data_IF_197292152317
#
_entry.id   IF_197292152317
#
_cell.length_a   1.000
_cell.length_b   1.000
_cell.length_c   1.000
_cell.angle_alpha   90.00
_cell.angle_beta   90.00
_cell.angle_gamma   90.00
#
_symmetry.space_group_name_H-M   'P 1'
#
loop_
_entity.id
_entity.type
_entity.pdbx_description
1 polymer ?
#
# COMPACT_ATOMS: atom_id res chain seq x y z
N UNK A 1 -7.28 12.49 -10.68
CA UNK A 1 -8.59 12.20 -11.63
C UNK A 1 -9.99 11.39 -11.35
N UNK A 2 -10.35 12.31 -10.50
CA UNK A 2 -12.07 12.26 -9.80
C UNK A 2 -13.10 11.49 -10.90
N UNK A 3 -13.67 10.48 -11.16
CA UNK A 3 -14.24 9.84 -11.96
C UNK A 3 -15.38 10.25 -11.26
N UNK A 4 -16.47 11.23 -11.58
CA UNK A 4 -17.72 10.83 -11.36
C UNK A 4 -18.58 9.80 -12.36
N UNK A 5 -18.34 8.78 -11.28
CA UNK A 5 -19.52 7.57 -11.30
C UNK A 5 -20.85 7.68 -11.32
N UNK A 6 -21.50 7.79 -12.33
CA UNK A 6 -22.98 7.34 -12.20
C UNK A 6 -23.85 6.42 -11.72
N UNK A 7 -24.56 6.62 -10.36
CA UNK A 7 -25.21 5.16 -9.75
C UNK A 7 -26.14 4.40 -10.55
N UNK A 8 -25.77 3.41 -10.46
CA UNK A 8 -26.81 2.34 -10.99
C UNK A 8 -27.04 1.50 -9.77
N UNK A 9 -28.91 1.65 -9.21
CA UNK A 9 -29.52 0.93 -8.42
C UNK A 9 -29.95 -0.50 -8.88
N UNK A 10 -29.82 -1.59 -8.30
CA UNK A 10 -30.12 -2.87 -8.84
C UNK A 10 -31.03 -3.06 -7.61
N UNK A 11 -32.66 -3.23 -7.83
CA UNK A 11 -32.90 -3.81 -7.07
C UNK A 11 -33.06 -5.09 -6.63
N UNK A 12 -33.10 -5.79 -5.41
CA UNK A 12 -33.04 -6.71 -4.43
C UNK A 12 -33.91 -7.27 -4.62
N UNK A 13 -34.44 -8.93 -5.04
CA UNK A 13 -35.54 -9.11 -4.80
C UNK A 13 -35.25 -10.38 -3.88
N UNK A 14 -36.85 -10.68 -3.00
CA UNK A 14 -36.33 -11.79 -1.84
C UNK A 14 -36.34 -12.74 -1.88
N UNK A 15 -35.34 -13.64 -1.49
CA UNK A 15 -35.39 -15.48 -1.56
C UNK A 15 -36.15 -15.80 -0.14
N UNK A 16 -36.73 -17.25 -0.42
CA UNK A 16 -37.75 -17.95 0.22
C UNK A 16 -37.08 -18.31 0.91
N UNK A 17 -37.16 -18.77 2.19
CA UNK A 17 -36.49 -19.70 3.48
C UNK A 17 -37.60 -21.47 3.01
N UNK A 18 -36.46 -22.17 3.37
CA UNK A 18 -36.92 -23.51 2.92
C UNK A 18 -35.89 -24.03 4.56
N UNK A 19 -36.70 -24.35 5.48
CA UNK A 19 -37.06 -25.03 6.57
C UNK A 19 -36.86 -26.63 6.52
N UNK A 20 -35.86 -27.43 7.06
CA UNK A 20 -36.31 -28.84 7.13
C UNK A 20 -34.85 -29.96 7.53
N UNK A 21 -34.78 -29.87 8.87
CA UNK A 21 -34.27 -31.97 9.47
C UNK A 21 -32.66 -32.04 9.17
N UNK A 22 -31.97 -32.47 10.45
CA UNK A 22 -31.69 -33.27 10.60
C UNK A 22 -30.02 -33.53 11.30
N UNK A 23 -30.49 -33.56 12.73
CA UNK A 23 -28.40 -33.09 13.65
C UNK A 23 -28.12 -34.74 13.27
N UNK A 24 -27.02 -34.49 12.51
CA UNK A 24 -26.14 -35.69 12.95
C UNK A 24 -24.85 -35.19 13.67
N UNK A 25 -24.17 -36.24 14.39
CA UNK A 25 -22.97 -36.06 15.36
C UNK A 25 -21.83 -36.19 14.59
N UNK A 26 -21.36 -35.31 14.38
CA UNK A 26 -19.96 -35.66 13.54
C UNK A 26 -18.95 -35.33 14.40
N UNK A 27 -18.54 -36.86 14.81
CA UNK A 27 -17.77 -37.13 16.06
C UNK A 27 -16.05 -37.61 16.06
N UNK A 28 -15.78 -37.40 14.37
CA UNK A 28 -14.68 -37.80 13.75
C UNK A 28 -13.99 -36.30 12.93
N UNK A 29 -14.22 -35.24 12.94
CA UNK A 29 -13.35 -34.35 12.39
C UNK A 29 -12.29 -33.74 13.53
N UNK A 30 -11.42 -34.36 12.86
CA UNK A 30 -9.61 -33.77 13.30
C UNK A 30 -9.97 -32.52 12.70
N UNK A 31 -9.81 -31.34 13.58
CA UNK A 31 -9.56 -29.83 13.27
C UNK A 31 -8.99 -30.32 11.70
N UNK A 32 -8.70 -30.19 10.42
CA UNK A 32 -7.68 -30.45 9.55
C UNK A 32 -6.85 -28.99 10.03
N UNK A 33 -5.45 -29.65 10.16
CA UNK A 33 -4.02 -28.70 10.61
C UNK A 33 -4.71 -28.13 9.67
N UNK A 34 -5.11 -26.33 9.03
CA UNK A 34 -5.02 -26.08 7.57
C UNK A 34 -4.06 -25.57 7.18
N UNK A 35 -3.07 -25.74 7.84
CA UNK A 35 -2.19 -24.45 7.28
C UNK A 35 -0.71 -25.30 7.72
N UNK A 36 -0.74 -26.25 6.52
CA UNK A 36 0.44 -26.67 6.14
C UNK A 36 1.22 -25.25 5.25
N UNK A 37 2.41 -24.94 6.36
CA UNK A 37 3.11 -23.22 5.73
C UNK A 37 3.32 -23.25 4.95
N UNK A 38 2.89 -21.96 4.59
CA UNK A 38 3.02 -21.97 3.28
C UNK A 38 4.19 -21.34 3.17
N UNK A 39 4.97 -20.85 2.13
CA UNK A 39 6.09 -19.82 1.77
C UNK A 39 5.78 -18.89 2.70
N UNK A 40 6.49 -18.85 3.81
CA UNK A 40 6.92 -17.36 4.42
C UNK A 40 7.67 -17.12 3.41
N UNK A 41 7.79 -15.68 3.20
CA UNK A 41 8.55 -14.53 2.62
C UNK A 41 9.16 -13.86 3.56
N UNK A 42 10.39 -13.65 3.67
CA UNK A 42 11.36 -12.53 4.12
C UNK A 42 10.39 -11.67 4.02
N UNK A 43 10.38 -10.49 5.31
CA UNK A 43 9.84 -9.46 5.58
C UNK A 43 10.37 -7.89 4.75
N UNK A 44 9.77 -7.33 4.22
CA UNK A 44 10.11 -5.82 3.44
C UNK A 44 11.64 -5.62 3.96
N UNK A 45 11.71 -5.49 5.56
CA UNK A 45 12.82 -4.37 5.85
C UNK A 45 13.41 -5.46 7.07
N UNK A 46 14.49 -5.37 7.46
CA UNK A 46 14.77 -6.07 8.76
C UNK A 46 14.36 -4.84 10.00
N UNK A 47 14.07 -5.74 11.37
CA UNK A 47 13.81 -4.42 12.24
C UNK A 47 13.95 -3.71 12.64
N UNK A 48 15.54 -3.16 12.60
CA UNK A 48 16.06 -2.01 12.95
C UNK A 48 15.92 -0.99 11.49
N UNK A 49 15.29 -1.60 10.01
CA UNK A 49 15.59 -0.34 9.19
C UNK A 49 13.53 -0.42 9.19
N UNK A 50 12.94 -1.19 9.84
CA UNK A 50 11.58 -1.47 9.63
C UNK A 50 11.40 0.15 11.05
N UNK A 51 12.34 -0.28 11.72
CA UNK A 51 12.20 0.70 13.15
C UNK A 51 12.08 2.52 12.54
N UNK A 52 13.11 2.21 11.75
CA UNK A 52 13.85 3.61 11.06
C UNK A 52 12.69 4.35 10.41
N UNK A 53 12.35 3.51 9.28
CA UNK A 53 11.37 3.71 8.48
C UNK A 53 9.76 4.24 9.38
N UNK A 54 9.31 3.65 10.30
CA UNK A 54 8.42 4.20 11.27
C UNK A 54 8.50 5.20 11.85
N UNK A 55 9.90 4.92 12.27
CA UNK A 55 10.05 6.24 13.27
C UNK A 55 10.07 7.73 12.24
N UNK A 56 10.36 7.73 11.43
CA UNK A 56 9.92 8.26 10.09
C UNK A 56 8.93 8.87 10.00
N UNK A 57 8.01 7.92 9.83
CA UNK A 57 6.10 8.13 9.39
C UNK A 57 5.16 9.11 10.57
N UNK A 58 6.04 8.92 11.14
CA UNK A 58 5.51 9.74 13.17
C UNK A 58 6.18 11.05 12.95
N UNK A 59 7.57 11.25 12.17
CA UNK A 59 7.34 12.92 11.89
C UNK A 59 7.59 13.90 10.60
N UNK A 60 7.20 12.53 9.68
CA UNK A 60 6.86 13.22 8.63
C UNK A 60 4.89 13.60 7.87
N UNK A 61 4.43 14.26 8.23
CA UNK A 61 3.25 14.08 7.64
C UNK A 61 3.18 13.64 6.27
N UNK A 62 1.68 13.01 5.93
CA UNK A 62 1.77 12.16 4.42
C UNK A 62 2.24 11.15 4.18
N UNK A 63 3.33 11.13 4.96
CA UNK A 63 4.07 9.64 4.47
C UNK A 63 3.73 8.46 4.53
N UNK A 64 2.91 8.18 4.98
CA UNK A 64 2.09 7.10 5.74
C UNK A 64 0.84 6.46 4.17
N UNK A 65 0.57 8.06 3.97
CA UNK A 65 -0.28 8.23 2.47
C UNK A 65 0.37 8.04 1.61
N UNK A 66 1.30 8.53 1.43
CA UNK A 66 2.24 7.94 0.41
C UNK A 66 2.60 6.64 0.00
N UNK A 67 3.15 6.39 1.01
CA UNK A 67 3.05 5.00 0.86
C UNK A 67 2.43 4.20 0.54
N UNK A 68 1.27 4.42 1.22
CA UNK A 68 0.33 3.45 0.83
C UNK A 68 -0.69 3.52 -0.75
N UNK A 69 -0.22 5.15 -1.74
CA UNK A 69 -0.90 5.24 -2.73
C UNK A 69 0.19 5.00 -3.73
N UNK A 70 1.63 4.72 -2.93
CA UNK A 70 2.56 4.27 -3.98
C UNK A 70 2.19 2.90 -4.22
N UNK A 71 2.78 2.11 -2.84
CA UNK A 71 3.20 0.82 -3.32
C UNK A 71 2.11 -0.14 -2.37
N UNK A 72 0.52 -0.12 -1.75
CA UNK A 72 -0.36 -0.38 -1.23
C UNK A 72 -0.09 -1.10 -0.20
N UNK A 73 1.15 -0.36 0.82
CA UNK A 73 1.35 -1.21 2.01
C UNK A 73 0.91 -0.53 3.18
N UNK A 74 0.01 -1.22 3.47
CA UNK A 74 -0.43 -0.38 4.69
C UNK A 74 -0.22 0.07 6.21
N UNK A 75 0.97 0.55 6.19
CA UNK A 75 2.06 1.23 7.16
C UNK A 75 1.52 1.57 8.99
N UNK A 76 -0.21 1.98 9.02
CA UNK A 76 -0.28 2.24 9.94
C UNK A 76 0.68 3.60 10.46
N UNK A 77 -0.01 5.18 10.15
CA UNK A 77 0.56 6.63 10.71
C UNK A 77 0.22 6.57 11.95
N UNK A 78 -0.76 5.72 12.62
CA UNK A 78 -1.09 6.21 13.91
C UNK A 78 -0.63 5.12 15.48
N UNK A 79 -0.22 4.01 15.17
CA UNK A 79 -0.24 2.59 15.11
C UNK A 79 1.39 2.12 15.30
N UNK A 80 2.25 2.39 16.03
CA UNK A 80 3.93 2.15 15.46
C UNK A 80 4.09 0.49 15.49
N UNK A 81 3.72 -0.28 16.45
CA UNK A 81 3.28 -1.60 16.09
C UNK A 81 2.73 -2.45 15.13
N UNK A 82 1.63 -1.32 14.44
CA UNK A 82 1.55 -1.78 12.86
C UNK A 82 2.09 -1.51 11.90
N UNK A 83 2.60 -0.47 11.91
CA UNK A 83 3.98 -0.25 11.30
C UNK A 83 5.24 -0.81 11.23
N UNK A 84 5.70 -1.38 12.19
CA UNK A 84 6.65 -2.50 12.53
C UNK A 84 6.62 -4.02 12.30
N UNK A 85 5.14 -4.34 12.22
CA UNK A 85 4.38 -5.56 12.11
C UNK A 85 4.43 -5.86 10.41
N UNK A 86 4.17 -4.52 9.58
CA UNK A 86 3.92 -4.64 8.74
C UNK A 86 5.28 -4.63 7.42
N UNK A 87 6.37 -4.11 8.40
CA UNK A 87 7.55 -3.93 7.38
C UNK A 87 8.51 -5.24 8.14
N UNK A 88 8.65 -5.62 9.31
CA UNK A 88 9.63 -6.55 10.14
C UNK A 88 8.61 -7.56 9.97
N UNK A 89 7.17 -7.76 9.73
CA UNK A 89 6.96 -9.10 10.04
C UNK A 89 6.64 -9.84 8.37
N UNK A 90 6.83 -11.13 8.29
CA UNK A 90 6.44 -12.21 7.22
C UNK A 90 5.17 -11.88 6.49
N UNK A 91 5.92 -12.01 5.21
CA UNK A 91 4.60 -11.74 4.31
C UNK A 91 4.16 -13.12 3.50
N UNK A 92 2.95 -13.03 3.25
CA UNK A 92 1.76 -14.09 1.89
C UNK A 92 3.25 -14.45 1.09
N UNK A 93 3.52 -15.73 1.23
CA UNK A 93 4.22 -16.05 -0.12
C UNK A 93 3.76 -15.81 -1.68
N UNK A 94 2.41 -15.41 -1.89
CA UNK A 94 1.91 -14.85 -2.90
C UNK A 94 1.93 -13.57 -3.09
N UNK A 95 2.79 -12.67 -2.27
CA UNK A 95 2.82 -10.93 -2.43
C UNK A 95 3.49 -10.99 -3.55
N UNK A 96 2.70 -10.38 -5.07
CA UNK A 96 3.27 -9.64 -5.73
C UNK A 96 4.49 -8.49 -5.10
N UNK A 97 5.23 -8.65 -5.98
CA UNK A 97 6.23 -6.84 -6.15
C UNK A 97 7.11 -6.70 -4.83
N UNK A 98 6.74 -7.92 -3.81
CA UNK A 98 8.11 -7.43 -2.86
C UNK A 98 9.31 -7.29 -3.00
N UNK A 99 9.85 -7.49 -3.92
CA UNK A 99 11.36 -6.93 -3.55
C UNK A 99 11.37 -5.81 -4.21
N UNK A 100 10.26 -5.04 -5.06
CA UNK A 100 10.10 -3.60 -5.73
C UNK A 100 9.84 -3.01 -4.55
N UNK A 101 8.75 -3.21 -3.71
CA UNK A 101 7.71 -2.71 -3.13
C UNK A 101 9.34 -2.76 -1.57
N UNK A 102 10.21 -3.52 -1.20
CA UNK A 102 11.23 -3.86 -0.17
C UNK A 102 12.48 -2.79 -1.02
N UNK A 103 12.85 -2.87 -2.07
CA UNK A 103 13.61 -1.62 -2.77
C UNK A 103 13.57 -0.05 -2.51
N UNK A 104 11.73 0.19 -2.75
CA UNK A 104 11.37 1.65 -2.51
C UNK A 104 11.63 2.29 -1.00
N UNK A 105 11.20 1.05 0.63
CA UNK A 105 11.46 1.11 0.88
C UNK A 105 12.54 1.12 1.86
N UNK A 106 13.72 0.53 1.40
CA UNK A 106 15.25 0.55 1.66
C UNK A 106 15.53 1.52 1.02
N UNK A 107 15.28 2.18 0.28
CA UNK A 107 15.43 4.07 -0.39
C UNK A 107 15.37 4.90 0.79
N UNK A 108 14.14 5.28 1.46
CA UNK A 108 13.86 5.44 2.45
C UNK A 108 14.39 5.21 3.98
N UNK A 109 15.21 3.99 4.15
CA UNK A 109 15.94 3.29 5.58
C UNK A 109 17.39 4.38 4.86
N UNK A 110 17.89 4.76 4.13
CA UNK A 110 19.04 5.23 3.77
C UNK A 110 18.94 6.75 3.97
N UNK A 111 17.64 7.66 4.06
CA UNK A 111 17.35 9.30 4.52
C UNK A 111 17.40 9.13 5.39
N UNK A 112 17.03 10.73 6.10
CA UNK A 112 17.18 11.86 6.83
C UNK A 112 16.45 12.67 7.45
N UNK A 113 15.51 12.83 6.35
CA UNK A 113 15.03 14.08 5.77
C UNK A 113 13.43 13.38 5.68
N UNK A 114 12.64 14.08 5.51
CA UNK A 114 11.52 13.84 4.93
C UNK A 114 10.68 13.98 3.88
N UNK A 115 11.04 15.05 3.15
CA UNK A 115 11.39 15.21 1.90
C UNK A 115 12.30 14.22 0.72
N UNK A 116 13.99 13.84 1.65
CA UNK A 116 14.40 12.61 0.86
C UNK A 116 13.25 11.14 1.04
N UNK A 117 12.87 11.36 1.86
CA UNK A 117 12.40 9.63 2.07
C UNK A 117 10.73 9.50 1.04
N UNK A 118 10.40 11.03 1.21
CA UNK A 118 9.23 10.84 -0.12
C UNK A 118 9.48 10.91 -1.78
N UNK A 119 10.67 11.32 -1.91
CA UNK A 119 11.51 11.26 -3.01
C UNK A 119 11.55 9.72 -2.95
N UNK A 120 11.75 9.11 -2.69
CA UNK A 120 11.59 7.54 -2.76
C UNK A 120 10.42 7.07 -3.38
N UNK A 121 9.85 7.40 -3.10
CA UNK A 121 8.01 6.67 -3.18
C UNK A 121 7.47 7.50 -4.81
N UNK A 122 7.00 6.38 -5.72
CA UNK A 122 6.79 6.87 -7.23
C UNK A 122 5.60 7.77 -7.14
N UNK A 123 4.95 8.11 -5.60
CA UNK A 123 3.98 9.42 -5.69
C UNK A 123 4.03 9.81 -4.42
N UNK A 124 3.79 10.84 -4.11
CA UNK A 124 4.30 12.25 -3.01
C UNK A 124 2.77 12.74 -2.74
N UNK A 125 2.25 12.43 -1.70
CA UNK A 125 1.18 13.39 -1.20
C UNK A 125 1.94 14.66 -0.78
N UNK A 126 1.15 15.78 -0.94
CA UNK A 126 2.27 17.02 -1.01
C UNK A 126 0.69 17.62 0.19
N UNK A 127 1.07 18.77 0.56
CA UNK A 127 0.51 19.63 1.35
C UNK A 127 -0.16 20.71 0.76
N UNK A 128 -1.27 21.91 1.12
CA UNK A 128 -1.52 22.80 0.25
C UNK A 128 -0.77 24.06 0.04
N UNK A 129 0.05 23.99 1.05
CA UNK A 129 1.67 24.81 1.17
C UNK A 129 2.44 24.73 0.52
N UNK A 130 2.59 23.48 -0.42
CA UNK A 130 4.11 23.28 -0.92
C UNK A 130 4.57 24.00 -0.97
N UNK A 131 6.01 24.70 -0.94
CA UNK A 131 6.31 25.41 -1.62
C UNK A 131 6.94 24.91 -3.34
N UNK A 132 6.70 23.91 -3.54
CA UNK A 132 6.71 23.79 -5.23
C UNK A 132 5.44 24.35 -5.95
N UNK A 133 5.17 24.51 -5.02
CA UNK A 133 3.20 25.09 -5.46
C UNK A 133 3.15 26.57 -5.87
N UNK A 134 4.34 27.22 -5.87
CA UNK A 134 4.22 28.05 -5.77
C UNK A 134 4.65 28.94 -7.10
N UNK A 135 3.86 29.49 -8.24
CA UNK A 135 3.64 29.86 -9.55
C UNK A 135 3.52 28.28 -10.18
N UNK A 136 3.60 27.39 -9.58
CA UNK A 136 2.84 25.83 -10.82
C UNK A 136 1.58 26.43 -11.48
N UNK A 137 0.84 27.10 -11.41
CA UNK A 137 -0.37 27.63 -11.88
C UNK A 137 -1.48 26.42 -11.22
N UNK A 138 -2.54 26.34 -12.66
CA UNK A 138 -3.79 25.22 -11.96
C UNK A 138 -3.54 24.43 -13.10
N UNK A 139 -2.60 23.22 -12.66
CA UNK A 139 -2.85 22.12 -13.81
C UNK A 139 -1.45 20.96 -13.00
N UNK A 140 -1.29 20.06 -14.09
CA UNK A 140 0.36 19.45 -13.76
C UNK A 140 1.18 19.90 -14.43
N UNK A 141 2.76 20.15 -13.66
CA UNK A 141 3.59 20.75 -14.80
C UNK A 141 5.05 20.00 -14.32
N UNK A 142 6.00 19.77 -15.04
CA UNK A 142 7.33 18.99 -15.26
C UNK A 142 8.70 20.18 -14.41
N UNK A 143 8.61 19.12 -13.12
CA UNK A 143 9.85 20.15 -12.70
C UNK A 143 10.98 18.86 -12.42
N UNK A 144 12.02 20.01 -11.44
CA UNK A 144 13.31 18.65 -11.90
C UNK A 144 14.31 18.33 -12.75
N UNK A 145 13.96 18.98 -13.84
CA UNK A 145 14.69 18.58 -15.32
C UNK A 145 13.53 17.54 -15.77
N UNK A 146 12.75 17.67 -15.82
CA UNK A 146 11.60 16.48 -16.02
C UNK A 146 11.03 14.99 -15.49
N UNK A 147 12.31 15.29 -13.86
CA UNK A 147 12.22 14.01 -13.20
C UNK A 147 10.94 13.81 -12.24
N UNK A 148 9.84 14.93 -12.41
CA UNK A 148 8.76 14.71 -11.54
C UNK A 148 7.49 15.13 -11.82
N UNK A 149 6.74 15.29 -12.08
CA UNK A 149 5.38 15.24 -12.15
C UNK A 149 5.07 16.06 -11.16
N UNK A 150 3.94 17.61 -10.99
CA UNK A 150 4.00 17.88 -9.98
C UNK A 150 2.39 18.76 -10.36
N UNK A 151 1.45 17.77 -9.31
CA UNK A 151 0.32 18.76 -9.63
C UNK A 151 -0.64 19.15 -8.34
N UNK A 152 -0.57 20.58 -8.23
CA UNK A 152 -0.55 21.47 -7.35
C UNK A 152 -2.36 20.94 -6.70
N UNK A 153 -3.24 21.19 -7.86
CA UNK A 153 -4.55 20.97 -7.73
C UNK A 153 -5.16 19.77 -6.87
N UNK A 154 -4.22 18.95 -7.10
CA UNK A 154 -4.91 17.48 -6.45
C UNK A 154 -3.57 17.30 -5.21
N UNK A 155 -2.63 17.75 -5.41
CA UNK A 155 -1.70 17.69 -3.88
C UNK A 155 -1.06 16.39 -4.27
N UNK A 156 -0.24 16.02 -5.49
CA UNK A 156 0.66 15.54 -5.32
C UNK A 156 1.90 15.64 -6.61
N UNK A 157 2.83 14.96 -5.78
CA UNK A 157 4.11 14.96 -7.04
C UNK A 157 4.37 13.12 -7.37
N UNK A 158 4.59 13.47 -8.51
CA UNK A 158 4.78 11.91 -9.18
C UNK A 158 6.18 12.34 -9.51
N UNK A 159 6.97 10.89 -9.04
CA UNK A 159 9.03 10.16 -9.41
C UNK A 159 8.91 9.26 -10.57
N UNK A 160 8.97 10.24 -11.66
CA UNK A 160 8.71 9.64 -12.87
C UNK A 160 9.97 8.66 -13.06
N UNK A 161 11.18 8.90 -12.60
CA UNK A 161 12.53 7.79 -12.66
C UNK A 161 12.46 6.66 -11.67
N UNK A 162 11.63 6.30 -11.18
CA UNK A 162 11.07 5.63 -9.51
C UNK A 162 11.01 4.03 -10.77
N UNK A 163 11.69 3.23 -10.21
CA UNK A 163 11.31 1.89 -10.34
C UNK A 163 9.81 1.17 -10.87
N UNK A 164 8.62 2.21 -10.56
CA UNK A 164 7.21 2.01 -10.50
C UNK A 164 6.86 2.41 -12.05
N UNK A 165 7.71 2.89 -12.69
CA UNK A 165 7.49 3.66 -14.16
C UNK A 165 8.54 2.47 -15.35
N UNK A 166 7.72 2.59 -16.22
CA UNK A 166 9.23 1.85 -17.24
C UNK A 166 10.45 2.67 -17.41
N UNK A 167 11.26 2.05 -17.48
CA UNK A 167 12.95 2.29 -17.71
C UNK A 167 12.90 3.64 -18.79
N UNK A 168 13.38 5.27 -18.20
CA UNK A 168 13.45 5.78 -19.09
C UNK A 168 12.20 6.78 -19.49
N UNK A 169 11.26 6.47 -18.20
CA UNK A 169 9.89 6.94 -18.35
C UNK A 169 10.71 8.46 -17.23
N UNK A 170 10.09 10.11 -17.89
CA UNK A 170 10.33 11.47 -17.52
C UNK A 170 8.70 11.67 -17.48
N UNK A 171 8.77 12.86 -16.94
CA UNK A 171 7.52 13.96 -16.98
C UNK A 171 7.46 14.54 -18.28
N UNK A 172 5.99 14.54 -19.19
CA UNK A 172 6.15 15.28 -20.58
C UNK A 172 4.64 15.44 -20.26
N UNK A 173 4.56 16.67 -20.77
CA UNK A 173 3.49 17.32 -21.32
C UNK A 173 2.79 17.13 -22.43
N UNK A 174 2.09 16.32 -22.51
CA UNK A 174 0.87 16.08 -23.60
C UNK A 174 0.15 16.97 -24.34
N UNK A 175 0.06 16.43 -25.82
CA UNK A 175 -0.66 17.44 -26.25
C UNK A 175 -2.24 18.54 -26.13
N UNK A 176 -3.03 17.39 -24.88
CA UNK A 176 -3.53 18.38 -24.28
C UNK A 176 -3.30 19.49 -23.15
N UNK A 177 -2.30 19.25 -22.72
CA UNK A 177 -1.77 20.09 -21.86
C UNK A 177 -1.23 19.57 -20.72
N UNK A 178 -1.90 18.61 -20.40
CA UNK A 178 -1.55 17.38 -19.09
C UNK A 178 -0.02 17.30 -19.42
N UNK A 179 0.78 16.97 -17.88
CA UNK A 179 2.17 16.45 -17.63
C UNK A 179 1.58 15.37 -17.11
N UNK A 180 2.53 13.81 -17.54
CA UNK A 180 2.49 12.44 -17.06
C UNK A 180 3.59 12.15 -17.23
N UNK A 181 4.08 10.85 -16.11
CA UNK A 181 5.29 10.40 -16.12
C UNK A 181 5.26 9.23 -17.30
N UNK A 182 6.09 9.53 -18.67
CA UNK A 182 5.82 8.44 -19.99
C UNK A 182 7.28 8.19 -20.56
N UNK A 183 6.68 7.15 -20.95
CA UNK A 183 7.91 7.11 -22.08
C UNK A 183 8.70 8.07 -23.42
N UNK A 184 7.40 8.10 -24.07
CA UNK A 184 7.58 8.77 -25.40
C UNK A 184 6.24 10.04 -25.80
N UNK A 185 5.99 10.78 -26.29
CA UNK A 185 5.23 11.62 -27.09
C UNK A 185 4.87 11.29 -28.37
N UNK A 186 4.89 10.10 -29.17
CA UNK A 186 5.18 9.97 -30.39
C UNK A 186 3.92 8.94 -30.61
N UNK A 187 2.84 8.40 -29.84
CA UNK A 187 1.77 7.44 -29.28
C UNK A 187 0.59 8.27 -30.23
N UNK A 188 0.92 7.06 -31.58
CA UNK A 188 -0.54 7.13 -32.65
C UNK A 188 -1.87 5.97 -32.46
N UNK A 189 -1.32 4.95 -32.00
CA UNK A 189 -2.23 3.91 -31.86
C UNK A 189 -2.79 3.72 -30.70
N UNK A 190 -4.14 3.80 -29.94
CA UNK A 190 -4.44 3.18 -28.42
C UNK A 190 -4.35 1.91 -28.76
N UNK A 191 -3.70 1.28 -27.66
CA UNK A 191 -3.45 0.24 -26.85
C UNK A 191 -3.22 -0.10 -25.82
N UNK A 192 -3.75 -0.68 -25.11
CA UNK A 192 -3.39 -1.47 -23.78
C UNK A 192 -2.60 -2.81 -23.47
N UNK A 193 -1.55 -2.99 -23.43
CA UNK A 193 -1.17 -4.01 -23.60
C UNK A 193 -0.26 -4.67 -21.85
N UNK A 194 0.21 -6.00 -21.54
CA UNK A 194 1.01 -6.26 -20.21
C UNK A 194 1.89 -7.07 -21.21
N UNK A 195 3.03 -6.36 -20.84
CA UNK A 195 4.09 -7.18 -20.47
C UNK A 195 4.76 -7.35 -19.13
N UNK A 196 4.26 -8.78 -18.57
CA UNK A 196 4.67 -8.93 -16.86
C UNK A 196 5.83 -8.57 -16.64
N UNK A 197 6.24 -7.54 -16.00
CA UNK A 197 4.71 -6.69 -14.76
C UNK A 197 4.35 -5.52 -15.08
N UNK A 198 4.73 -5.18 -16.60
CA UNK A 198 4.69 -3.60 -16.53
C UNK A 198 3.30 -3.71 -17.85
N UNK A 199 2.50 -2.70 -17.03
CA UNK A 199 1.25 -1.68 -18.44
C UNK A 199 1.26 -1.30 -19.06
N UNK A 200 1.51 -1.44 -20.41
CA UNK A 200 1.66 -0.47 -21.06
C UNK A 200 0.59 0.27 -21.91
N UNK A 201 0.54 1.49 -21.96
CA UNK A 201 -0.48 2.44 -22.80
C UNK A 201 -0.59 3.75 -23.39
N UNK A 202 -1.13 3.61 -24.19
CA UNK A 202 -1.06 5.04 -25.34
C UNK A 202 -2.21 5.78 -25.19
N UNK A 203 -2.18 7.02 -24.70
CA UNK A 203 -3.04 7.54 -24.18
C UNK A 203 -3.51 8.65 -25.56
N UNK A 204 -4.52 8.59 -26.75
CA UNK A 204 -4.34 9.21 -27.71
C UNK A 204 -4.17 10.78 -27.55
N UNK A 205 -5.61 11.08 -26.53
CA UNK A 205 -5.42 12.78 -26.31
C UNK A 205 -4.48 13.18 -25.85
N UNK A 206 -3.54 12.94 -24.70
CA UNK A 206 -2.40 13.38 -24.23
C UNK A 206 -1.73 12.91 -25.92
N UNK A 207 -1.62 11.80 -26.51
CA UNK A 207 -0.19 11.62 -27.35
C UNK A 207 1.01 10.94 -26.56
N UNK A 208 0.64 10.57 -25.09
CA UNK A 208 1.72 9.86 -23.92
C UNK A 208 1.88 8.49 -24.39
N UNK A 209 2.86 7.75 -24.46
CA UNK A 209 2.79 6.42 -24.63
C UNK A 209 3.30 6.25 -22.51
N UNK A 210 3.26 5.55 -21.86
CA UNK A 210 3.06 5.34 -20.26
C UNK A 210 3.32 3.68 -19.93
N UNK A 211 4.07 3.31 -19.27
CA UNK A 211 4.22 2.25 -18.74
C UNK A 211 4.46 2.75 -17.24
N UNK A 212 3.79 1.33 -16.55
CA UNK A 212 4.02 1.13 -15.27
C UNK A 212 4.09 -0.17 -14.66
N UNK A 213 4.70 -0.62 -13.63
CA UNK A 213 4.84 -1.73 -13.21
C UNK A 213 3.70 -2.27 -12.07
N UNK A 214 2.45 -2.85 -12.26
CA UNK A 214 1.70 -3.53 -11.32
C UNK A 214 1.49 -4.45 -10.54
N UNK A 215 3.17 -4.66 -10.14
CA UNK A 215 3.81 -5.42 -9.04
C UNK A 215 3.77 -4.61 -8.22
N UNK A 216 4.11 -3.21 -8.73
CA UNK A 216 4.60 -2.48 -7.22
C UNK A 216 3.19 -1.44 -6.67
N UNK A 217 2.13 -1.95 -6.57
CA UNK A 217 0.87 -2.36 -5.97
C UNK A 217 0.13 -3.43 -5.36
N UNK A 218 0.96 -4.46 -5.79
CA UNK A 218 0.78 -5.75 -5.59
C UNK A 218 -0.21 -6.47 -7.11
N UNK A 219 -0.35 -6.02 -7.68
CA UNK A 219 -1.51 -6.36 -8.57
C UNK A 219 -0.54 -6.79 -9.86
N UNK A 220 -1.13 -8.31 -10.39
CA UNK A 220 -0.83 -8.35 -11.85
C UNK A 220 -1.38 -7.88 -13.37
N UNK A 221 -0.47 -7.68 -13.90
CA UNK A 221 -0.87 -7.71 -15.03
C UNK A 221 -1.29 -8.09 -15.92
N UNK A 222 -2.44 -8.18 -16.49
CA UNK A 222 -3.22 -9.15 -17.14
C UNK A 222 -4.22 -8.38 -17.96
N UNK A 223 -5.37 -9.39 -18.62
CA UNK A 223 -6.26 -8.70 -19.53
C UNK A 223 -7.87 -9.12 -18.80
N UNK A 224 -8.06 -8.10 -18.00
CA UNK A 224 -9.58 -8.05 -17.28
C UNK A 224 -10.69 -8.78 -18.19
N UNK A 225 -11.55 -9.53 -17.81
CA UNK A 225 -12.41 -10.98 -17.62
C UNK A 225 -13.64 -9.93 -18.12
N UNK A 226 -13.61 -8.91 -17.72
CA UNK A 226 -15.28 -8.19 -18.30
C UNK A 226 -14.96 -7.19 -18.81
N UNK A 227 -14.10 -6.26 -19.17
CA UNK A 227 -13.57 -5.64 -19.93
C UNK A 227 -13.13 -6.01 -21.27
N UNK A 228 -12.32 -6.99 -21.69
CA UNK A 228 -11.42 -8.06 -22.35
C UNK A 228 -10.22 -6.52 -22.50
N UNK A 229 -9.84 -5.96 -21.68
CA UNK A 229 -8.82 -5.00 -21.80
C UNK A 229 -7.44 -5.14 -21.01
N UNK A 230 -6.32 -5.38 -21.29
CA UNK A 230 -5.16 -5.18 -20.64
C UNK A 230 -5.28 -4.10 -19.55
N UNK A 231 -5.14 -4.56 -18.04
CA UNK A 231 -4.72 -3.44 -16.86
C UNK A 231 -4.22 -4.40 -15.80
N UNK A 232 -3.59 -3.13 -14.91
CA UNK A 232 -3.51 -3.70 -13.63
C UNK A 232 -4.63 -4.58 -12.32
N UNK A 233 -4.68 -5.77 -12.87
CA UNK A 233 -5.44 -6.91 -11.93
C UNK A 233 -5.07 -6.97 -10.49
N UNK A 234 -6.57 -7.03 -9.73
CA UNK A 234 -6.89 -7.62 -8.40
C UNK A 234 -7.16 -9.13 -8.88
N UNK A 235 -5.87 -10.33 -8.95
CA UNK A 235 -6.25 -11.33 -8.99
C UNK A 235 -6.74 -11.44 -10.89
N UNK A 236 -7.75 -11.25 -11.09
CA UNK A 236 -8.70 -11.42 -12.56
C UNK A 236 -9.32 -9.93 -12.88
N UNK A 237 -9.86 -9.42 -12.45
CA UNK A 237 -10.46 -8.09 -12.84
C UNK A 237 -9.80 -6.87 -11.83
N UNK A 238 -10.19 -5.81 -12.71
CA UNK A 238 -9.81 -4.67 -11.57
C UNK A 238 -10.57 -4.67 -10.58
N UNK A 239 -10.69 -4.36 -9.46
CA UNK A 239 -11.27 -3.86 -7.80
C UNK A 239 -11.15 -2.62 -7.82
N UNK A 240 -12.10 -1.36 -8.26
CA UNK A 240 -11.66 -0.48 -8.20
C UNK A 240 -12.16 0.32 -6.17
N UNK A 241 -11.76 1.40 -5.60
CA UNK A 241 -11.98 1.81 -4.64
C UNK A 241 -12.02 3.15 -4.12
N UNK A 242 -11.89 3.53 -3.65
CA UNK A 242 -12.36 5.20 -2.66
C UNK A 242 -11.70 5.14 -1.19
N UNK A 243 -10.45 6.12 -1.19
CA UNK A 243 -10.37 6.43 -0.12
C UNK A 243 -8.71 5.17 0.64
N UNK A 244 -7.85 5.93 1.63
CA UNK A 244 -7.00 5.39 1.95
C UNK A 244 -7.36 4.16 3.57
N UNK A 245 -7.81 2.69 2.85
CA UNK A 245 -8.10 2.15 4.31
C UNK A 245 -7.84 0.41 4.00
N UNK A 246 -7.45 -0.03 5.43
CA UNK A 246 -7.30 -1.43 5.17
C UNK A 246 -8.49 -2.03 5.69
N UNK A 247 -9.15 -3.04 4.73
CA UNK A 247 -10.28 -3.87 5.63
C UNK A 247 -10.61 -5.13 5.49
N UNK A 248 -11.32 -5.63 6.35
CA UNK A 248 -10.93 -6.95 6.46
C UNK A 248 -12.27 -8.00 5.20
N UNK A 249 -11.82 -8.82 4.72
CA UNK A 249 -13.16 -9.74 3.78
C UNK A 249 -13.19 -10.97 3.96
N UNK A 250 -13.18 -11.66 4.81
CA UNK A 250 -12.87 -13.04 5.86
C UNK A 250 -11.26 -13.57 5.99
N UNK A 251 -11.13 -14.29 5.27
CA UNK A 251 -9.13 -14.36 5.56
C UNK A 251 -7.92 -13.48 4.70
N UNK A 252 -8.72 -12.30 3.95
CA UNK A 252 -8.11 -11.12 3.34
C UNK A 252 -8.04 -10.39 3.51
N UNK A 253 -7.41 -9.31 4.12
CA UNK A 253 -6.80 -7.67 4.28
C UNK A 253 -7.04 -7.19 2.67
N UNK A 254 -7.96 -6.33 2.28
CA UNK A 254 -8.21 -5.21 1.39
C UNK A 254 -7.85 -4.32 1.82
N UNK A 255 -6.79 -3.76 0.81
CA UNK A 255 -6.07 -2.42 0.81
C UNK A 255 -6.02 -1.44 0.25
N UNK A 256 -6.92 -0.16 -0.04
CA UNK A 256 -7.21 0.91 -0.54
C UNK A 256 -6.36 1.80 -1.06
N UNK A 257 -5.94 2.12 -2.21
CA UNK A 257 -5.16 3.08 -2.80
C UNK A 257 -5.55 4.52 -3.53
N UNK A 258 -6.53 4.71 -2.89
CA UNK A 258 -7.44 5.33 -3.23
C UNK A 258 -8.04 5.44 -4.63
N UNK A 259 -7.73 4.26 -5.30
CA UNK A 259 -7.94 3.93 -6.77
C UNK A 259 -8.46 2.50 -7.18
N UNK A 260 -7.51 1.37 -6.33
CA UNK A 260 -7.67 -0.09 -6.73
C UNK A 260 -7.46 -0.89 -5.20
N UNK A 261 -8.16 -2.06 -5.38
CA UNK A 261 -7.69 -2.60 -4.04
C UNK A 261 -6.40 -3.79 -4.69
N UNK A 262 -5.64 -3.41 -3.53
CA UNK A 262 -4.75 -4.58 -3.28
C UNK A 262 -5.14 -5.23 -2.03
N UNK A 263 -4.74 -6.79 -2.40
CA UNK A 263 -5.05 -7.81 -1.47
C UNK A 263 -3.87 -8.46 -0.65
N UNK A 264 -4.20 -8.85 0.58
CA UNK A 264 -3.26 -9.28 1.42
C UNK A 264 -3.76 -10.65 1.68
N UNK A 265 -3.36 -11.91 1.36
CA UNK A 265 -4.18 -13.07 1.80
C UNK A 265 -3.15 -13.57 3.38
N UNK A 266 -4.44 -13.31 3.89
CA UNK A 266 -4.25 -13.53 5.82
C UNK A 266 -3.87 -15.47 5.97
N UNK A 267 -4.69 -16.33 5.19
CA UNK A 267 -4.37 -17.38 4.87
C UNK A 267 -3.02 -17.96 4.45
N UNK A 268 -2.94 -17.19 3.87
CA UNK A 268 -1.30 -17.78 3.22
C UNK A 268 -0.15 -17.52 4.41
N UNK A 269 -0.48 -16.81 5.36
CA UNK A 269 0.20 -16.74 6.59
C UNK A 269 -0.52 -17.46 7.97
N UNK A 270 -1.21 -18.55 7.88
CA UNK A 270 -1.77 -18.98 8.87
C UNK A 270 -2.87 -18.13 9.41
N UNK A 271 -3.00 -17.25 9.42
CA UNK A 271 -4.00 -16.17 9.82
C UNK A 271 -5.73 -15.83 9.17
N UNK A 272 -5.98 -15.19 9.61
CA UNK A 272 -7.48 -14.37 9.19
C UNK A 272 -7.31 -12.96 9.36
N UNK A 273 -8.17 -12.34 8.89
CA UNK A 273 -8.04 -10.92 8.69
C UNK A 273 -8.77 -10.35 10.18
N UNK A 274 -8.39 -9.26 10.79
CA UNK A 274 -8.65 -8.49 12.06
C UNK A 274 -8.15 -7.19 12.02
N UNK A 275 -9.36 -6.64 12.64
CA UNK A 275 -9.32 -5.04 11.84
C UNK A 275 -9.95 -4.56 13.51
N UNK A 276 -8.96 -3.35 14.19
CA UNK A 276 -8.99 -2.85 15.24
C UNK A 276 -8.21 -1.31 15.20
N UNK A 277 -9.07 0.13 15.68
CA UNK A 277 -8.86 1.15 15.90
C UNK A 277 -8.76 1.77 14.83
N UNK A 278 -8.98 1.07 13.24
CA UNK A 278 -9.33 1.43 12.23
C UNK A 278 -8.12 1.13 11.21
N UNK A 279 -7.00 0.06 11.94
CA UNK A 279 -6.18 -0.38 11.25
C UNK A 279 -6.65 -2.20 11.05
N UNK A 280 -6.38 -2.79 9.88
CA UNK A 280 -6.74 -4.65 9.83
C UNK A 280 -5.14 -4.93 9.91
N UNK A 281 -5.26 -6.20 10.23
CA UNK A 281 -4.03 -7.07 9.91
C UNK A 281 -4.83 -8.61 10.35
N UNK A 282 -3.38 -9.29 9.61
CA UNK A 282 -3.39 -10.71 9.90
C UNK A 282 -3.19 -11.33 11.32
N UNK A 283 -4.40 -11.60 12.05
CA UNK A 283 -4.18 -12.20 13.36
C UNK A 283 -4.06 -13.93 12.95
N UNK A 284 -3.23 -14.57 13.55
CA UNK A 284 -3.11 -15.96 13.79
C UNK A 284 -3.80 -16.63 15.36
N UNK A 285 -4.20 -17.74 15.36
CA UNK A 285 -4.76 -18.45 16.68
C UNK A 285 -3.69 -18.36 17.20
N UNK A 286 -2.57 -18.61 17.64
CA UNK A 286 -1.57 -18.82 18.72
C UNK A 286 -0.56 -17.16 18.32
N UNK A 287 -1.62 -16.29 18.46
CA UNK A 287 -0.73 -15.01 18.72
C UNK A 287 -0.68 -14.99 19.74
N UNK A 288 0.28 -14.33 20.43
CA UNK A 288 0.42 -13.83 21.91
C UNK A 288 -0.24 -12.73 22.36
N UNK A 289 -0.22 -11.22 21.03
CA UNK A 289 -0.71 -10.07 21.12
C UNK A 289 -1.15 -9.79 20.05
N UNK A 290 -1.75 -8.13 19.95
CA UNK A 290 -2.25 -7.93 18.99
C UNK A 290 -1.96 -6.34 18.75
N UNK A 291 -1.21 -6.08 17.40
CA UNK A 291 -0.72 -4.36 17.36
C UNK A 291 -2.22 -3.28 18.24
N UNK A 292 -2.98 -3.82 18.76
CA UNK A 292 -3.76 -2.48 19.15
C UNK A 292 -4.47 -3.16 20.43
N UNK A 293 -3.53 -4.23 21.24
CA UNK A 293 -3.43 -4.58 22.69
C UNK A 293 -3.09 -3.24 23.40
N UNK A 294 -3.45 -2.96 24.63
CA UNK A 294 -3.16 -1.54 25.39
C UNK A 294 -1.64 -1.85 26.19
N UNK A 295 -1.32 -3.22 26.60
CA UNK A 295 0.50 -3.08 26.19
C UNK A 295 0.95 -2.84 25.49
N UNK A 296 0.76 -2.86 24.18
CA UNK A 296 1.73 -2.70 23.10
C UNK A 296 1.28 -1.09 22.96
N UNK A 297 2.83 -0.55 22.32
CA UNK A 297 2.88 0.60 22.14
C UNK A 297 3.11 1.54 23.45
N UNK A 298 3.50 0.85 24.33
CA UNK A 298 4.34 1.54 25.72
C UNK A 298 5.77 1.52 25.85
N UNK A 299 6.04 2.84 25.99
CA UNK A 299 7.58 2.90 27.05
C UNK A 299 7.59 2.95 28.36
N UNK A 300 9.39 2.24 27.96
CA UNK A 300 9.88 1.73 29.73
C UNK A 300 11.43 2.45 28.98
N UNK A 301 11.02 3.67 29.47
CA UNK A 301 12.82 4.43 29.50
C UNK A 301 12.79 4.57 27.81
N UNK A 302 14.08 4.33 27.28
CA UNK A 302 14.21 4.00 25.71
C UNK A 302 13.16 2.83 24.70
N UNK A 303 12.92 1.35 25.37
CA UNK A 303 12.80 0.57 25.40
C UNK A 303 10.99 0.61 24.57
N UNK A 304 10.26 0.05 23.72
CA UNK A 304 9.44 -0.06 23.37
C UNK A 304 9.10 -1.34 23.69
N UNK A 305 7.51 -1.53 24.06
CA UNK A 305 6.36 -2.97 23.81
C UNK A 305 5.62 -2.74 22.22
N UNK A 306 6.16 -3.95 21.34
CA UNK A 306 5.46 -3.89 20.52
C UNK A 306 4.96 -5.41 20.13
N UNK A 307 3.84 -5.92 19.18
CA UNK A 307 3.48 -6.56 18.80
C UNK A 307 3.95 -6.85 17.07
N UNK A 308 4.67 -7.74 17.09
CA UNK A 308 5.33 -8.28 15.73
C UNK A 308 5.25 -9.63 15.17
N UNK A 309 4.51 -10.07 14.28
CA UNK A 309 4.20 -11.34 14.00
C UNK A 309 3.49 -11.70 15.45
N UNK A 310 2.42 -11.28 15.98
CA UNK A 310 1.70 -11.83 16.86
C UNK A 310 2.77 -12.20 18.09
N UNK A 311 3.70 -11.78 18.68
CA UNK A 311 4.95 -12.10 19.35
C UNK A 311 4.84 -10.68 20.00
N UNK A 312 5.18 -10.59 21.31
CA UNK A 312 5.72 -9.42 22.38
C UNK A 312 6.96 -9.41 22.17
N UNK A 313 7.26 -8.19 21.60
CA UNK A 313 8.85 -8.05 21.47
C UNK A 313 8.90 -6.73 22.02
N UNK A 314 10.22 -6.27 22.94
CA UNK A 314 10.81 -5.18 23.39
C UNK A 314 11.90 -4.57 22.72
N UNK A 315 11.65 -3.56 22.02
CA UNK A 315 12.71 -3.04 21.39
C UNK A 315 13.69 -1.44 21.74
N UNK A 316 14.48 -1.70 21.74
CA UNK A 316 15.50 -0.35 22.00
C UNK A 316 15.68 1.05 21.20
N UNK A 317 15.01 1.97 21.04
CA UNK A 317 14.42 2.57 20.52
C UNK A 317 16.37 3.65 20.12
N UNK A 318 17.64 2.92 21.07
CA UNK A 318 18.84 3.54 20.95
C UNK A 318 19.41 2.43 19.83
N UNK A 319 19.07 1.95 19.47
CA UNK A 319 19.39 0.92 18.14
C UNK A 319 19.25 1.73 16.99
N UNK A 320 18.49 2.63 16.64
CA UNK A 320 18.23 3.54 15.55
C UNK A 320 19.05 4.78 16.16
N UNK A 321 19.05 5.27 17.02
CA UNK A 321 19.69 6.76 17.53
C UNK A 321 18.42 7.19 18.17
N UNK A 322 17.36 6.99 18.44
CA UNK A 322 15.86 7.21 18.87
C UNK A 322 15.74 7.23 20.49
N UNK A 323 14.54 7.92 21.09
CA UNK A 323 14.32 7.84 21.85
C UNK A 323 12.73 6.97 22.74
N UNK A 324 12.46 6.33 22.77
CA UNK A 324 11.03 6.24 23.24
C UNK A 324 10.12 7.44 23.32
N UNK A 325 9.23 7.82 22.60
CA UNK A 325 7.89 8.33 23.14
C UNK A 325 6.79 7.82 22.99
N UNK A 326 6.16 8.30 24.75
CA UNK A 326 4.66 8.17 25.12
C UNK A 326 3.85 8.23 24.49
N UNK A 327 2.64 7.81 23.62
CA UNK A 327 2.04 7.79 22.71
C UNK A 327 1.09 9.26 24.06
N UNK A 328 0.04 9.88 22.44
CA UNK A 328 -0.90 11.05 22.92
C UNK A 328 -2.09 10.80 22.24
N UNK A 329 -2.89 11.40 22.51
CA UNK A 329 -4.33 11.96 21.67
C UNK A 329 -4.33 11.52 20.13
N UNK A 330 -2.88 11.62 19.49
CA UNK A 330 -2.67 11.73 18.30
C UNK A 330 -1.79 10.94 17.58
N UNK A 331 -1.34 9.74 18.16
CA UNK A 331 -0.87 8.32 17.69
C UNK A 331 -0.35 7.47 19.72
N UNK A 332 0.14 6.53 18.98
CA UNK A 332 0.63 5.27 19.74
C UNK A 332 1.98 5.69 20.13
N UNK A 333 2.62 4.90 21.04
CA UNK A 333 4.31 5.39 21.62
C UNK A 333 5.21 4.74 20.51
N UNK A 334 6.08 5.52 20.20
CA UNK A 334 7.00 4.81 18.89
C UNK A 334 8.98 5.49 19.39
N UNK A 335 9.29 5.12 18.42
CA UNK A 335 10.50 5.82 18.15
C UNK A 335 11.00 7.20 17.29
N UNK A 336 11.24 7.62 18.08
CA UNK A 336 10.64 9.73 18.12
C UNK A 336 12.31 10.76 18.56
#
# INVERSE_FOLDING_TARGET
MRLRLAGWWIALAPIATASGHGCTTFDDLQPETKCTTPSLQAPYLAQDQAATVCARLFQCPTLGTSIYSSISVPVGDFNYSVCMDRLAGNLPGNRLGRTLQSGILQCMVATTACADAMACLPWEEISADDPRCVGAGTGSSCIDQNKTMLDCSLLYATHCDSAYFGAGSRCMIGTDGVAACALSKDCSDPHRSCEEPMFDSCDLKSGLHESWNCNAAGHKCGVDQSTNSAECLTRTTVELCTGFDADCQGDQMLVCDDFSLSVFDCAAVCGTCAKGAGEAWCARPGDECTPVDTAVNTCEGDTIALCIEGRKVKYDCKRIGKTCKPGDASGSGHCG
#
